data_IF_990119812576
#
_entry.id   IF_990119812576
#
_cell.length_a   1.000
_cell.length_b   1.000
_cell.length_c   1.000
_cell.angle_alpha   90.00
_cell.angle_beta   90.00
_cell.angle_gamma   90.00
#
_symmetry.space_group_name_H-M   'P 1'
#
loop_
_entity.id
_entity.type
_entity.pdbx_description
1 polymer ?
#
# COMPACT_ATOMS: atom_id res chain seq x y z
N UNK A 1 6.63 9.42 -23.64
CA UNK A 1 7.11 9.06 -22.32
C UNK A 1 5.55 8.66 -21.71
N UNK A 2 5.98 7.42 -20.92
CA UNK A 2 4.96 6.96 -19.83
C UNK A 2 3.66 6.53 -20.43
N UNK A 3 3.39 6.00 -21.16
CA UNK A 3 2.18 4.72 -21.40
C UNK A 3 2.22 3.59 -20.56
N UNK A 4 2.39 3.61 -19.33
CA UNK A 4 2.13 2.76 -18.75
C UNK A 4 1.59 3.04 -17.21
N UNK A 5 1.27 1.73 -16.94
CA UNK A 5 0.43 1.68 -15.57
C UNK A 5 -0.85 2.18 -15.10
N UNK A 6 -2.08 2.43 -16.25
CA UNK A 6 -3.77 2.49 -15.44
C UNK A 6 -2.88 1.26 -14.07
N UNK A 7 -3.10 2.05 -13.12
CA UNK A 7 -3.01 0.54 -11.95
C UNK A 7 -3.98 -0.26 -11.91
N UNK A 8 -3.80 -1.71 -12.88
CA UNK A 8 -4.52 -3.00 -12.24
C UNK A 8 -5.27 -2.77 -11.16
N UNK A 9 -6.44 -2.78 -11.64
CA UNK A 9 -7.15 -2.95 -10.14
C UNK A 9 -7.05 -4.39 -9.20
N UNK A 10 -5.54 -4.17 -8.84
CA UNK A 10 -4.80 -5.37 -8.05
C UNK A 10 -5.71 -6.04 -6.99
N UNK A 11 -6.34 -7.64 -7.24
CA UNK A 11 -6.96 -7.95 -6.53
C UNK A 11 -6.18 -8.30 -5.11
N UNK A 12 -6.45 -7.60 -3.87
CA UNK A 12 -5.87 -7.94 -2.73
C UNK A 12 -6.63 -9.14 -2.09
N UNK A 13 -5.90 -9.62 -1.63
CA UNK A 13 -7.01 -10.48 -0.25
C UNK A 13 -7.39 -9.73 0.78
N UNK A 14 -8.98 -10.43 1.36
CA UNK A 14 -9.05 -9.19 1.82
C UNK A 14 -9.02 -9.87 3.47
N UNK A 15 -8.29 -10.69 4.00
CA UNK A 15 -8.04 -10.80 4.91
C UNK A 15 -6.26 -11.55 5.14
N UNK A 16 -6.15 -11.44 6.75
CA UNK A 16 -4.75 -11.95 6.81
C UNK A 16 -4.72 -13.08 7.93
N UNK A 17 -4.03 -13.54 8.54
CA UNK A 17 -3.47 -14.46 9.49
C UNK A 17 -4.38 -13.69 10.92
N UNK A 18 -4.53 -14.58 11.74
CA UNK A 18 -5.11 -14.00 13.11
C UNK A 18 -6.68 -13.50 12.83
N UNK A 19 -7.30 -13.16 11.98
CA UNK A 19 -8.70 -12.76 11.15
C UNK A 19 -8.51 -11.28 11.29
N UNK A 20 -7.66 -10.52 11.05
CA UNK A 20 -7.85 -9.59 10.62
C UNK A 20 -8.14 -9.50 8.98
N UNK A 21 -9.15 -8.06 9.08
CA UNK A 21 -9.70 -7.79 7.44
C UNK A 21 -9.38 -6.80 7.35
N UNK A 22 -9.12 -6.81 5.71
CA UNK A 22 -8.80 -5.60 4.92
C UNK A 22 -9.93 -4.72 4.83
N UNK A 23 -9.75 -3.40 5.89
CA UNK A 23 -10.51 -2.26 5.86
C UNK A 23 -10.57 -1.01 4.43
N UNK A 24 -9.50 -1.09 4.24
CA UNK A 24 -8.62 0.26 3.04
C UNK A 24 -7.22 -0.05 2.73
N UNK A 25 -6.91 0.19 1.28
CA UNK A 25 -5.87 -0.07 0.77
C UNK A 25 -5.07 1.41 0.92
N UNK A 26 -4.28 1.91 1.01
CA UNK A 26 -3.25 3.03 1.72
C UNK A 26 -2.55 3.59 0.20
N UNK A 27 -1.89 1.94 -0.12
CA UNK A 27 -1.10 2.43 -1.51
C UNK A 27 -0.80 1.28 -2.32
N UNK A 28 -0.83 1.37 -3.08
CA UNK A 28 -0.82 0.29 -4.27
C UNK A 28 0.20 0.69 -5.79
N UNK A 29 1.18 0.69 -6.00
CA UNK A 29 1.67 0.90 -7.32
C UNK A 29 1.19 -0.42 -8.59
N UNK A 30 1.04 -1.11 -8.41
CA UNK A 30 0.72 -2.24 -8.72
C UNK A 30 1.80 -3.48 -8.67
N UNK A 31 2.20 -4.14 -10.11
CA UNK A 31 2.71 -5.30 -9.63
C UNK A 31 4.49 -5.29 -9.35
N UNK A 32 5.02 -6.18 -8.97
CA UNK A 32 6.52 -6.60 -8.55
C UNK A 32 6.76 -5.36 -7.00
N UNK A 33 5.74 -4.68 -6.95
CA UNK A 33 5.72 -3.75 -5.95
C UNK A 33 5.11 -4.29 -4.53
N UNK A 34 5.36 -3.07 -3.68
CA UNK A 34 4.78 -2.79 -2.10
C UNK A 34 3.04 -2.43 -1.87
N UNK A 35 2.23 -3.32 -1.88
CA UNK A 35 1.10 -2.78 -0.96
C UNK A 35 1.17 -2.44 -0.07
N UNK A 36 0.05 -1.27 0.69
CA UNK A 36 0.26 -1.51 2.19
C UNK A 36 -1.75 -0.94 2.37
N UNK A 37 -2.05 -1.14 3.67
CA UNK A 37 -3.69 -1.60 3.63
C UNK A 37 -3.77 -1.60 5.16
N UNK A 38 -5.06 -0.61 5.62
CA UNK A 38 -4.96 -0.84 6.58
C UNK A 38 -6.00 -1.92 7.06
N UNK A 39 -5.89 -2.85 8.03
CA UNK A 39 -6.74 -4.18 8.61
C UNK A 39 -7.39 -3.73 9.72
N UNK A 40 -7.93 -4.46 10.09
CA UNK A 40 -8.97 -4.55 11.68
C UNK A 40 -9.15 -5.76 11.64
N UNK A 41 -8.95 -5.32 13.01
CA UNK A 41 -9.28 -6.76 14.16
C UNK A 41 -10.06 -5.89 15.35
N UNK A 42 -11.33 -6.99 15.49
CA UNK A 42 -11.96 -6.49 16.77
C UNK A 42 -11.85 -4.84 17.31
N UNK A 43 -12.00 -4.12 16.28
CA UNK A 43 -11.70 -2.41 16.34
C UNK A 43 -10.63 -2.14 16.39
N UNK A 44 -9.57 -2.98 16.50
CA UNK A 44 -8.17 -2.64 16.38
C UNK A 44 -7.95 -2.34 15.14
N UNK A 45 -7.18 -1.28 14.93
CA UNK A 45 -6.95 -0.92 13.11
C UNK A 45 -5.68 -0.82 13.30
N UNK A 46 -4.71 -1.53 12.23
CA UNK A 46 -2.73 -1.70 11.80
C UNK A 46 -3.10 -1.82 10.79
N UNK A 47 -1.54 -0.96 10.35
CA UNK A 47 -1.25 -1.30 9.16
C UNK A 47 -0.55 -2.47 8.52
N UNK A 48 -0.81 -3.00 7.55
CA UNK A 48 -0.03 -4.14 6.96
C UNK A 48 0.47 -3.76 5.72
N UNK A 49 1.51 -4.49 5.48
CA UNK A 49 2.03 -4.85 3.96
C UNK A 49 1.87 -5.98 3.81
N UNK A 50 2.38 -5.99 2.13
CA UNK A 50 2.29 -7.38 0.87
C UNK A 50 2.76 -7.06 0.26
N UNK A 51 4.05 -7.64 -0.77
CA UNK A 51 4.43 -7.72 -1.63
C UNK A 51 3.35 -8.51 -3.04
N UNK A 52 3.51 -7.54 -3.88
CA UNK A 52 2.79 -7.89 -5.18
C UNK A 52 3.15 -9.21 -5.85
N UNK A 53 2.07 -9.96 -6.65
CA UNK A 53 2.79 -10.68 -7.90
C UNK A 53 3.57 -10.10 -8.81
N UNK A 54 4.72 -10.28 -9.61
CA UNK A 54 4.93 -9.92 -10.67
C UNK A 54 3.86 -9.76 -12.01
N UNK A 55 3.98 -9.01 -13.02
CA UNK A 55 3.13 -8.95 -14.08
C UNK A 55 4.23 -9.02 -15.56
N UNK A 56 3.37 -9.53 -16.62
CA UNK A 56 4.07 -9.32 -17.85
C UNK A 56 3.41 -8.07 -18.49
N UNK A 57 4.48 -7.35 -19.11
CA UNK A 57 3.96 -6.06 -19.64
C UNK A 57 4.34 -6.29 -20.92
N UNK A 58 2.79 -5.79 -21.46
CA UNK A 58 3.07 -6.19 -23.00
C UNK A 58 3.04 -4.51 -23.88
N UNK A 59 3.32 -4.68 -24.97
CA UNK A 59 3.60 -3.12 -25.64
C UNK A 59 3.06 -3.43 -27.07
N UNK A 60 2.42 -2.99 -27.54
CA UNK A 60 1.44 -3.12 -28.72
C UNK A 60 1.11 -4.55 -28.92
N UNK A 61 0.18 -5.47 -28.20
CA UNK A 61 -0.15 -6.33 -28.11
C UNK A 61 0.91 -7.80 -27.81
N UNK A 62 1.88 -7.38 -27.34
CA UNK A 62 3.23 -8.27 -27.50
C UNK A 62 3.83 -8.24 -26.25
N UNK A 63 4.33 -9.26 -25.92
CA UNK A 63 5.32 -9.52 -24.23
C UNK A 63 6.38 -8.36 -24.69
N UNK A 64 6.67 -7.51 -23.91
CA UNK A 64 7.93 -6.95 -23.85
C UNK A 64 8.52 -7.38 -22.56
N UNK A 65 8.58 -7.52 -21.84
CA UNK A 65 8.83 -8.38 -20.66
C UNK A 65 8.16 -8.58 -19.60
N UNK A 66 8.84 -9.11 -18.37
CA UNK A 66 8.30 -9.56 -16.90
C UNK A 66 8.67 -8.51 -15.81
N UNK A 67 7.71 -8.52 -15.48
CA UNK A 67 8.36 -7.28 -13.78
C UNK A 67 8.35 -8.55 -12.79
N UNK A 68 9.43 -8.65 -12.57
CA UNK A 68 9.89 -9.89 -11.18
C UNK A 68 9.59 -8.99 -9.89
N UNK A 69 8.71 -9.88 -9.02
CA UNK A 69 8.51 -9.39 -7.35
C UNK A 69 9.56 -10.17 -6.93
N UNK A 70 10.59 -9.41 -6.07
CA UNK A 70 11.29 -9.79 -5.42
C UNK A 70 11.25 -11.11 -4.43
N UNK A 71 10.22 -11.49 -4.11
CA UNK A 71 9.68 -12.48 -3.67
C UNK A 71 8.98 -13.76 -4.61
N UNK A 72 9.02 -13.47 -6.08
CA UNK A 72 8.55 -14.32 -7.17
C UNK A 72 6.63 -14.28 -7.22
N UNK A 73 6.44 -14.54 -6.02
CA UNK A 73 4.80 -14.69 -5.51
C UNK A 73 4.40 -13.47 -5.16
N UNK A 74 3.17 -13.58 -5.00
CA UNK A 74 2.33 -12.19 -4.06
C UNK A 74 2.20 -12.59 -2.48
N UNK A 75 2.50 -12.21 -1.33
CA UNK A 75 2.47 -12.95 -0.06
C UNK A 75 1.24 -12.58 0.34
N UNK A 76 1.02 -12.84 1.06
CA UNK A 76 -0.18 -12.45 2.23
C UNK A 76 -0.30 -10.85 2.67
N UNK A 77 -1.24 -10.86 3.56
CA UNK A 77 -0.65 -9.11 4.42
C UNK A 77 0.16 -9.60 5.42
N UNK A 78 1.24 -8.83 5.93
CA UNK A 78 1.78 -9.25 7.15
C UNK A 78 1.61 -7.67 7.83
N UNK A 79 1.10 -8.22 9.12
CA UNK A 79 0.72 -6.54 9.71
C UNK A 79 1.97 -6.20 10.72
N UNK A 80 2.10 -4.92 10.75
CA UNK A 80 3.09 -4.23 10.91
C UNK A 80 3.24 -3.92 12.45
N UNK A 81 4.23 -4.19 13.09
CA UNK A 81 4.56 -3.63 14.35
C UNK A 81 4.49 -2.06 14.34
N UNK A 82 3.79 -1.62 15.45
CA UNK A 82 3.41 -0.37 15.59
C UNK A 82 4.42 1.07 15.03
N UNK A 83 6.00 0.47 15.50
CA UNK A 83 7.35 1.63 14.88
C UNK A 83 7.38 1.21 13.66
N UNK A 84 7.42 0.30 13.23
CA UNK A 84 7.54 -0.04 11.38
C UNK A 84 6.15 0.69 10.92
N UNK A 85 5.01 0.50 11.45
CA UNK A 85 3.77 1.00 10.64
C UNK A 85 3.90 2.58 10.93
N UNK A 86 4.40 3.37 11.84
CA UNK A 86 4.29 4.79 12.11
C UNK A 86 5.62 5.49 10.83
N UNK A 87 7.04 4.70 10.77
CA UNK A 87 7.90 4.87 10.29
C UNK A 87 7.10 4.74 8.31
N UNK A 88 6.67 3.73 8.12
CA UNK A 88 5.79 4.02 6.79
C UNK A 88 4.91 4.47 6.56
N UNK A 89 3.95 4.78 7.43
CA UNK A 89 3.20 6.28 7.42
C UNK A 89 3.89 7.13 7.42
N UNK A 90 4.82 7.78 7.77
CA UNK A 90 5.30 9.15 7.78
C UNK A 90 6.10 8.93 6.46
N UNK A 91 6.55 8.18 5.91
CA UNK A 91 7.38 7.89 4.58
C UNK A 91 6.10 8.38 3.29
N UNK A 92 4.95 7.47 3.63
CA UNK A 92 3.93 7.45 2.48
C UNK A 92 3.69 8.77 2.65
N UNK A 93 3.13 9.62 3.78
CA UNK A 93 3.06 11.21 3.63
C UNK A 93 3.81 11.78 2.93
N UNK A 94 5.49 11.94 2.76
CA UNK A 94 6.13 12.83 2.52
C UNK A 94 5.88 12.00 1.17
N UNK A 95 6.25 11.08 0.85
CA UNK A 95 6.02 10.04 -0.80
C UNK A 95 4.87 11.12 -1.63
N UNK A 96 3.34 11.30 -0.88
CA UNK A 96 2.70 11.43 -1.55
C UNK A 96 2.45 13.22 -1.30
N UNK A 97 3.03 14.05 -0.77
CA UNK A 97 3.36 15.18 -0.96
C UNK A 97 4.31 15.54 -2.27
N UNK A 98 5.29 14.87 -2.06
CA UNK A 98 6.47 15.01 -3.39
C UNK A 98 5.65 14.11 -4.53
N UNK A 99 4.35 13.99 -4.34
CA UNK A 99 3.53 14.16 -6.12
C UNK A 99 3.61 12.32 -6.18
N UNK A 100 3.86 11.35 -5.33
CA UNK A 100 4.00 9.99 -5.89
C UNK A 100 2.23 9.48 -6.19
N UNK A 101 2.53 8.79 -7.28
CA UNK A 101 0.99 7.98 -7.45
C UNK A 101 1.12 6.56 -6.11
N UNK A 102 -0.13 6.33 -7.14
CA UNK A 102 -0.67 5.13 -6.05
C UNK A 102 -1.54 4.89 -4.72
N UNK A 103 -1.72 6.26 -4.30
CA UNK A 103 -2.69 6.74 -2.93
C UNK A 103 -4.38 5.96 -3.50
N UNK A 104 -4.75 5.26 -2.37
CA UNK A 104 -5.87 5.78 -2.31
C UNK A 104 -6.43 6.75 -1.34
N UNK A 105 -7.36 7.56 -2.14
CA UNK A 105 -7.69 9.21 -1.15
C UNK A 105 -7.99 8.88 -0.22
N UNK A 106 -9.15 7.74 0.29
CA UNK A 106 -10.03 7.01 1.64
C UNK A 106 -8.68 6.91 2.37
N UNK A 107 -7.60 5.75 2.24
CA UNK A 107 -6.57 5.23 3.03
C UNK A 107 -5.96 5.77 3.31
N UNK A 108 -5.40 7.19 2.53
CA UNK A 108 -4.83 8.63 2.77
C UNK A 108 -5.22 9.10 3.80
N UNK A 109 -6.47 9.34 3.15
CA UNK A 109 -7.49 10.34 4.76
C UNK A 109 -6.89 9.65 6.58
N UNK A 110 -7.34 8.26 6.53
CA UNK A 110 -7.46 7.37 7.02
C UNK A 110 -6.26 7.48 7.81
N UNK A 111 -5.19 7.23 6.96
CA UNK A 111 -3.24 7.16 7.64
C UNK A 111 -2.93 8.61 8.05
N UNK A 112 -3.45 9.67 7.83
CA UNK A 112 -3.22 11.10 8.24
C UNK A 112 -3.87 11.10 9.84
N UNK A 113 -4.75 10.42 9.87
CA UNK A 113 -5.71 10.61 10.91
C UNK A 113 -5.60 9.47 12.45
N UNK A 114 -5.11 8.15 11.80
CA UNK A 114 -4.24 7.48 12.20
C UNK A 114 -3.37 7.66 13.22
N UNK A 115 -2.16 8.44 12.57
CA UNK A 115 -0.99 8.72 13.09
C UNK A 115 -1.10 10.32 13.68
N UNK A 116 -1.92 10.96 13.60
CA UNK A 116 -2.35 12.13 14.48
C UNK A 116 -2.86 11.45 15.70
N UNK A 117 -4.02 10.76 15.74
CA UNK A 117 -4.65 10.14 17.13
C UNK A 117 -3.28 9.24 17.41
N UNK A 118 -2.16 9.04 17.32
CA UNK A 118 -1.34 8.77 18.09
C UNK A 118 -0.41 9.39 18.12
N UNK A 119 -0.06 10.88 18.17
CA UNK A 119 0.83 11.37 18.03
C UNK A 119 1.99 11.12 17.83
N UNK A 120 1.74 10.83 16.37
CA UNK A 120 3.43 10.10 15.31
C UNK A 120 3.64 11.25 14.60
N UNK A 121 2.89 12.25 14.26
CA UNK A 121 3.07 13.24 13.72
C UNK A 121 1.85 14.61 14.21
N UNK A 122 2.25 15.62 13.86
CA UNK A 122 1.74 16.93 14.63
C UNK A 122 0.71 17.60 13.73
N UNK A 123 -0.39 18.33 14.01
CA UNK A 123 -1.34 18.88 13.46
C UNK A 123 -0.81 20.10 12.15
N UNK A 124 0.39 20.40 12.30
CA UNK A 124 1.43 21.58 11.23
C UNK A 124 1.72 20.88 9.96
N UNK A 125 1.72 18.98 10.07
CA UNK A 125 1.69 18.66 8.49
C UNK A 125 0.58 19.07 7.13
N UNK A 126 0.08 19.97 7.38
CA UNK A 126 -0.14 20.98 6.74
C UNK A 126 0.73 21.49 5.20
N UNK A 127 1.12 20.71 3.95
CA UNK A 127 1.68 20.82 2.43
C UNK A 127 0.43 20.81 1.66
#
# INVERSE_FOLDING_TARGET
MAELMRSANMKHPTKATGDWRMKRVVFDTGAACVAVAFLEKQGALSLAMRWNEGQDVTKDGKFAYRLESPHGESTGWVILPWDFASVVGKTLIEKQVAGARGFDSAGYRLLKKWLLEREAIHDGFSL
#
